data_IF_412677097800
#
_entry.id   IF_412677097800
#
_cell.length_a   1.000
_cell.length_b   1.000
_cell.length_c   1.000
_cell.angle_alpha   90.00
_cell.angle_beta   90.00
_cell.angle_gamma   90.00
#
_symmetry.space_group_name_H-M   'P 1'
#
loop_
_entity.id
_entity.type
_entity.pdbx_description
1 polymer ?
#
# COMPACT_ATOMS: atom_id res chain seq x y z
N UNK A 1 -27.59 83.04 35.59
CA UNK A 1 -27.32 82.25 36.94
C UNK A 1 -27.02 80.15 36.39
N UNK A 2 -26.00 80.43 36.34
CA UNK A 2 -26.00 79.21 35.97
C UNK A 2 -26.11 77.96 37.05
N UNK A 3 -26.70 76.54 36.77
CA UNK A 3 -26.50 75.96 37.79
C UNK A 3 -25.53 74.47 37.04
N UNK A 4 -24.70 74.09 38.24
CA UNK A 4 -23.74 73.15 37.33
C UNK A 4 -24.28 71.73 37.80
N UNK A 5 -24.79 71.33 36.99
CA UNK A 5 -24.79 69.57 36.97
C UNK A 5 -23.47 68.76 36.97
N UNK A 6 -23.79 68.31 38.29
CA UNK A 6 -22.59 67.22 38.73
C UNK A 6 -23.07 65.89 37.82
N UNK A 7 -21.99 65.33 37.16
CA UNK A 7 -22.20 63.68 36.65
C UNK A 7 -21.54 62.80 37.60
N UNK A 8 -22.51 61.93 37.91
CA UNK A 8 -22.00 61.41 38.98
C UNK A 8 -22.17 59.81 38.22
N UNK A 9 -21.14 59.29 37.70
CA UNK A 9 -20.25 58.48 36.93
C UNK A 9 -21.02 56.64 37.92
N UNK A 10 -21.15 56.13 37.44
CA UNK A 10 -21.85 54.99 37.70
C UNK A 10 -20.57 53.88 37.04
N UNK A 11 -20.27 53.39 37.56
CA UNK A 11 -19.08 51.99 37.21
C UNK A 11 -19.75 50.90 37.59
N UNK A 12 -20.03 50.61 35.97
CA UNK A 12 -20.70 48.81 35.86
C UNK A 12 -19.29 47.65 35.94
N UNK A 13 -19.39 47.23 36.71
CA UNK A 13 -18.05 46.79 37.23
C UNK A 13 -18.63 45.14 36.29
N UNK A 14 -18.59 44.67 35.31
CA UNK A 14 -19.31 43.43 35.02
C UNK A 14 -18.14 42.07 35.19
N UNK A 15 -18.44 41.45 36.03
CA UNK A 15 -17.84 40.29 36.11
C UNK A 15 -18.01 38.94 35.13
N UNK A 16 -16.98 39.24 34.30
CA UNK A 16 -17.15 38.34 33.11
C UNK A 16 -16.74 36.63 33.89
N UNK A 17 -17.51 35.81 34.07
CA UNK A 17 -17.23 34.77 34.57
C UNK A 17 -16.65 33.77 33.53
N UNK A 18 -15.37 33.86 32.86
CA UNK A 18 -14.73 32.86 32.39
C UNK A 18 -15.20 31.39 32.68
N UNK A 19 -15.90 30.71 31.84
CA UNK A 19 -16.21 29.54 31.82
C UNK A 19 -15.26 29.14 31.39
N UNK A 20 -13.92 28.29 31.92
CA UNK A 20 -13.46 27.59 31.18
C UNK A 20 -13.82 25.88 31.18
N UNK A 21 -14.25 25.80 29.44
CA UNK A 21 -14.30 24.34 29.56
C UNK A 21 -13.10 23.96 29.06
N UNK A 22 -12.93 22.91 29.86
CA UNK A 22 -11.41 22.29 30.22
C UNK A 22 -12.05 21.04 29.02
N UNK A 23 -11.83 21.11 27.91
CA UNK A 23 -11.85 19.95 26.67
C UNK A 23 -10.73 19.26 27.69
N UNK A 24 -11.45 18.32 27.79
CA UNK A 24 -11.01 16.40 27.95
C UNK A 24 -10.81 16.25 26.85
N UNK A 25 -9.93 16.52 25.85
CA UNK A 25 -9.39 15.80 24.61
C UNK A 25 -8.71 14.06 25.10
N UNK A 26 -9.80 13.61 25.51
CA UNK A 26 -9.71 12.26 25.65
C UNK A 26 -9.17 11.74 24.02
N UNK A 27 -8.04 11.99 23.85
CA UNK A 27 -7.43 11.19 22.91
C UNK A 27 -7.82 9.64 23.28
N UNK A 28 -8.74 8.92 22.32
CA UNK A 28 -8.16 7.80 22.05
C UNK A 28 -7.49 7.40 21.37
N UNK A 29 -6.68 6.34 22.42
CA UNK A 29 -4.90 5.86 21.68
C UNK A 29 -5.84 4.84 20.52
N UNK A 30 -5.80 5.54 19.44
CA UNK A 30 -5.90 4.61 18.35
C UNK A 30 -5.36 3.07 18.94
N UNK A 31 -5.89 2.02 19.12
CA UNK A 31 -5.55 1.12 18.94
C UNK A 31 -4.82 0.22 17.91
N UNK A 32 -3.17 0.20 17.48
CA UNK A 32 -2.71 -0.13 16.20
C UNK A 32 -3.62 -1.45 16.27
N UNK A 33 -4.13 -1.82 15.36
CA UNK A 33 -4.80 -3.63 14.95
C UNK A 33 -3.83 -3.85 14.57
N UNK A 34 -3.53 -5.28 15.96
CA UNK A 34 -2.63 -6.75 15.20
C UNK A 34 -3.33 -7.09 13.88
N UNK A 35 -1.92 -7.12 12.94
CA UNK A 35 -2.39 -8.37 12.06
C UNK A 35 -3.28 -9.74 13.09
N UNK A 36 -3.78 -10.17 12.43
CA UNK A 36 -4.30 -11.67 12.62
C UNK A 36 -3.60 -12.21 11.64
N UNK A 37 -2.31 -12.91 11.90
CA UNK A 37 -1.65 -13.81 11.18
C UNK A 37 -2.06 -15.33 11.08
N UNK A 38 -2.86 -15.72 12.02
CA UNK A 38 -3.38 -16.93 12.51
C UNK A 38 -4.40 -17.66 10.81
N UNK A 39 -4.41 -18.63 10.94
CA UNK A 39 -5.74 -19.52 10.10
C UNK A 39 -5.71 -19.56 8.59
N UNK A 40 -6.99 -19.28 7.90
CA UNK A 40 -6.67 -19.67 6.78
C UNK A 40 -6.88 -18.30 6.00
N UNK A 41 -5.81 -18.27 4.94
CA UNK A 41 -6.02 -16.64 4.38
C UNK A 41 -7.01 -16.14 3.09
N UNK A 42 -8.41 -15.84 3.44
CA UNK A 42 -9.14 -14.90 2.77
C UNK A 42 -9.28 -13.91 2.13
N UNK A 43 -8.56 -13.90 0.74
CA UNK A 43 -7.76 -13.13 0.12
C UNK A 43 -8.14 -12.37 -0.56
N UNK A 44 -8.39 -11.24 -1.26
CA UNK A 44 -8.81 -10.39 -2.45
C UNK A 44 -7.84 -9.36 -3.04
N UNK A 45 -7.36 -9.19 -4.73
CA UNK A 45 -6.57 -8.80 -5.20
C UNK A 45 -7.15 -7.54 -4.95
N UNK A 46 -7.06 -6.19 -4.84
CA UNK A 46 -7.14 -4.62 -4.44
C UNK A 46 -5.86 -4.00 -4.83
N UNK A 47 -5.68 -4.41 -5.96
CA UNK A 47 -4.45 -3.50 -7.15
C UNK A 47 -4.67 -2.11 -6.99
N UNK A 48 -6.09 -2.08 -8.11
CA UNK A 48 -6.70 -0.94 -8.94
C UNK A 48 -7.45 -0.11 -8.01
N UNK A 49 -7.64 -0.33 -6.46
CA UNK A 49 -8.76 0.53 -5.57
C UNK A 49 -8.24 1.98 -5.26
N UNK A 50 -6.73 2.40 -5.57
CA UNK A 50 -6.73 3.51 -5.80
C UNK A 50 -7.13 4.37 -6.68
N UNK A 51 -6.63 3.57 -8.23
CA UNK A 51 -7.18 3.89 -9.49
C UNK A 51 -8.54 4.21 -9.62
N UNK A 52 -9.28 3.52 -8.86
CA UNK A 52 -11.29 3.38 -9.15
C UNK A 52 -11.65 4.34 -8.31
N UNK A 53 -10.68 4.38 -7.34
CA UNK A 53 -11.33 5.80 -6.27
C UNK A 53 -11.16 6.70 -6.93
N UNK A 54 -9.95 7.05 -7.59
CA UNK A 54 -9.32 8.27 -8.35
C UNK A 54 -10.48 8.68 -9.44
N UNK A 55 -10.80 7.49 -10.16
CA UNK A 55 -11.83 7.64 -10.93
C UNK A 55 -13.61 8.08 -10.68
N UNK A 56 -13.58 8.26 -9.59
CA UNK A 56 -14.74 8.66 -8.69
C UNK A 56 -15.68 7.12 -8.35
N UNK A 57 -14.82 6.14 -8.48
CA UNK A 57 -15.75 5.05 -8.02
C UNK A 57 -15.70 4.64 -6.72
N UNK A 58 -17.14 4.29 -6.02
CA UNK A 58 -17.47 4.43 -4.61
C UNK A 58 -18.07 3.00 -4.62
N UNK A 59 -17.58 2.61 -2.99
CA UNK A 59 -18.35 1.07 -2.49
C UNK A 59 -19.58 1.24 -1.54
N UNK A 60 -20.11 0.39 -1.63
CA UNK A 60 -21.61 0.39 -0.69
C UNK A 60 -21.60 -0.43 0.36
N UNK A 61 -21.87 -0.83 1.47
CA UNK A 61 -22.19 -1.80 2.05
C UNK A 61 -23.22 -2.52 1.88
N UNK A 62 -24.15 -3.40 2.58
CA UNK A 62 -25.35 -3.90 2.09
C UNK A 62 -26.24 -3.37 2.77
N UNK A 63 -26.30 -1.77 3.50
CA UNK A 63 -27.22 -1.08 3.87
C UNK A 63 -27.06 0.17 2.88
N UNK A 64 -26.76 0.38 1.66
CA UNK A 64 -26.67 1.40 0.96
C UNK A 64 -25.76 2.76 1.55
N UNK A 65 -25.15 2.61 2.63
CA UNK A 65 -24.04 3.24 2.84
C UNK A 65 -22.54 3.35 2.07
N UNK A 66 -22.25 4.51 1.31
CA UNK A 66 -20.45 4.32 1.28
C UNK A 66 -19.76 4.26 1.84
N UNK A 67 -19.09 3.19 1.90
CA UNK A 67 -17.36 2.39 2.86
C UNK A 67 -16.38 2.12 2.04
N UNK A 68 -15.20 2.52 2.77
CA UNK A 68 -13.98 2.15 2.27
C UNK A 68 -14.04 1.45 1.57
N UNK A 69 -13.58 0.50 0.42
CA UNK A 69 -13.56 -0.62 -0.21
C UNK A 69 -12.36 -1.70 0.91
N UNK A 70 -11.73 -1.23 1.77
CA UNK A 70 -10.82 -2.16 2.02
C UNK A 70 -11.41 -2.62 3.57
N UNK A 71 -12.48 -1.51 3.91
CA UNK A 71 -13.20 -1.61 5.00
C UNK A 71 -14.88 -2.61 4.96
N UNK A 72 -15.23 -2.55 3.86
CA UNK A 72 -16.26 -3.47 3.12
C UNK A 72 -15.59 -4.66 3.37
N UNK A 73 -14.77 -5.01 2.53
CA UNK A 73 -14.05 -6.17 2.40
C UNK A 73 -13.33 -6.94 3.71
N UNK A 74 -12.89 -6.53 4.76
CA UNK A 74 -13.10 -6.83 6.33
C UNK A 74 -14.26 -7.56 6.83
N UNK A 75 -14.78 -6.12 6.27
CA UNK A 75 -16.73 -6.88 6.89
C UNK A 75 -17.28 -8.22 6.44
N UNK A 76 -17.09 -7.92 5.31
CA UNK A 76 -17.17 -9.23 4.47
C UNK A 76 -16.21 -10.92 4.89
N UNK A 77 -15.99 -10.74 6.11
CA UNK A 77 -14.68 -11.60 6.17
C UNK A 77 -13.22 -11.57 5.77
N UNK A 78 -12.34 -11.29 4.61
CA UNK A 78 -11.96 -10.78 4.11
C UNK A 78 -10.55 -10.53 4.97
N UNK A 79 -9.54 -11.42 5.41
CA UNK A 79 -8.58 -10.95 6.28
C UNK A 79 -6.92 -11.07 5.23
N UNK A 80 -7.03 -11.11 4.70
CA UNK A 80 -5.72 -10.62 3.81
C UNK A 80 -5.75 -9.92 2.15
N UNK A 81 -5.15 -8.82 2.17
CA UNK A 81 -5.14 -8.34 0.29
C UNK A 81 -3.90 -8.96 -0.50
N UNK A 82 -4.00 -9.12 -2.00
CA UNK A 82 -2.94 -9.17 -2.52
C UNK A 82 -2.77 -7.48 -3.49
N UNK A 83 -1.35 -7.35 -3.36
CA UNK A 83 -1.03 -6.14 -3.95
C UNK A 83 -0.05 -6.20 -5.20
N UNK A 84 -0.22 -5.98 -6.53
CA UNK A 84 0.45 -6.19 -7.43
C UNK A 84 1.43 -4.96 -7.50
N UNK A 85 2.47 -5.15 -7.58
CA UNK A 85 3.40 -3.83 -7.60
C UNK A 85 4.08 -3.80 -9.06
N UNK A 86 4.28 -2.73 -10.01
CA UNK A 86 4.82 -2.37 -11.11
C UNK A 86 6.42 -1.90 -10.73
N UNK A 87 7.36 -1.46 -12.17
CA UNK A 87 8.88 -1.14 -11.75
C UNK A 87 8.22 0.72 -11.81
N UNK A 88 7.98 0.88 -12.89
CA UNK A 88 8.45 2.64 -13.15
C UNK A 88 6.63 2.48 -13.80
N UNK A 89 5.50 2.19 -13.49
CA UNK A 89 4.29 2.72 -14.55
C UNK A 89 3.57 3.88 -14.84
N UNK A 90 3.72 4.56 -16.14
CA UNK A 90 3.40 5.83 -16.85
C UNK A 90 2.65 6.67 -15.97
N UNK A 91 1.42 6.16 -14.98
CA UNK A 91 0.57 6.94 -14.68
C UNK A 91 0.76 6.88 -12.79
N UNK A 92 1.76 6.41 -12.71
CA UNK A 92 1.98 6.06 -11.03
C UNK A 92 1.05 4.82 -10.90
N UNK A 93 0.26 4.07 -11.28
CA UNK A 93 -0.81 2.63 -10.24
C UNK A 93 0.02 1.84 -10.42
N UNK A 94 0.04 1.52 -9.49
CA UNK A 94 0.77 -0.07 -9.06
C UNK A 94 2.15 0.40 -8.81
N UNK A 95 2.91 1.60 -8.65
CA UNK A 95 4.03 1.97 -8.50
C UNK A 95 4.53 1.76 -6.92
N UNK A 96 5.70 1.77 -6.38
CA UNK A 96 6.07 1.69 -5.35
C UNK A 96 5.36 2.63 -4.15
N UNK A 97 5.29 3.76 -4.49
CA UNK A 97 4.30 4.42 -3.67
C UNK A 97 3.05 4.27 -3.74
N UNK A 98 2.06 3.97 -4.41
CA UNK A 98 0.83 3.72 -4.76
C UNK A 98 0.76 2.00 -3.42
N UNK A 99 1.60 1.50 -4.16
CA UNK A 99 1.32 0.20 -3.18
C UNK A 99 1.96 0.24 -1.71
N UNK A 100 2.56 1.40 -1.19
CA UNK A 100 2.66 2.06 -0.15
C UNK A 100 1.52 2.37 0.65
N UNK A 101 1.07 3.44 -0.15
CA UNK A 101 -0.72 3.83 0.28
C UNK A 101 -1.27 2.92 0.52
N UNK A 102 -1.66 1.85 -0.26
CA UNK A 102 -2.50 0.63 -0.12
C UNK A 102 -2.07 -0.48 1.05
N UNK A 103 -0.66 -0.68 1.48
CA UNK A 103 -0.46 -1.26 2.35
C UNK A 103 -0.70 -0.86 3.61
N UNK A 104 -0.53 0.59 3.65
CA UNK A 104 -0.72 1.69 5.01
C UNK A 104 -1.96 1.62 5.46
N UNK A 105 -3.17 1.06 4.42
CA UNK A 105 -4.51 1.19 4.72
C UNK A 105 -4.72 -0.42 5.20
N UNK A 106 -4.38 -1.15 4.74
CA UNK A 106 -4.59 -2.76 5.37
C UNK A 106 -3.81 -2.59 6.19
N UNK A 107 -2.98 -2.25 6.88
CA UNK A 107 -2.06 -2.07 8.36
C UNK A 107 -3.12 -1.64 8.94
N UNK A 108 -3.75 -0.74 8.68
CA UNK A 108 -4.51 0.35 9.90
C UNK A 108 -5.76 -0.78 9.98
N UNK A 109 -6.25 -1.48 8.89
CA UNK A 109 -6.86 -2.58 9.89
C UNK A 109 -6.55 -3.61 9.98
N UNK A 110 -5.33 -4.06 9.94
CA UNK A 110 -5.23 -5.30 10.77
C UNK A 110 -5.55 -6.41 9.51
N UNK A 111 -5.61 -6.07 8.54
CA UNK A 111 -5.51 -6.96 7.49
C UNK A 111 -3.65 -7.44 6.83
N UNK A 112 -3.36 -8.86 6.19
CA UNK A 112 -2.48 -9.25 6.71
C UNK A 112 -1.84 -8.68 4.95
N UNK A 113 -0.73 -8.86 4.66
CA UNK A 113 -0.40 -8.35 2.82
C UNK A 113 0.30 -9.51 2.26
N UNK A 114 0.29 -9.65 1.07
CA UNK A 114 0.69 -10.11 -0.17
C UNK A 114 1.16 -9.53 -0.98
N UNK A 115 2.63 -8.85 -1.28
CA UNK A 115 2.97 -8.28 -2.93
C UNK A 115 3.27 -9.20 -3.49
N UNK A 116 3.13 -8.40 -4.96
CA UNK A 116 3.36 -8.97 -6.03
C UNK A 116 4.09 -8.49 -6.86
N UNK A 117 5.22 -9.43 -7.32
CA UNK A 117 6.08 -8.54 -8.37
C UNK A 117 6.05 -8.51 -9.61
N UNK A 118 5.43 -7.95 -10.67
CA UNK A 118 5.26 -8.37 -12.33
C UNK A 118 6.75 -8.03 -12.80
N UNK A 119 7.96 -7.05 -12.29
CA UNK A 119 9.04 -7.17 -13.04
C UNK A 119 8.96 -6.33 -14.15
N UNK A 120 7.24 -5.58 -14.60
CA UNK A 120 7.26 -4.87 -15.93
C UNK A 120 6.92 -3.26 -15.10
N UNK A 121 6.16 -2.29 -16.55
CA UNK A 121 6.13 -1.41 -16.13
C UNK A 121 4.53 -1.25 -16.21
N UNK A 122 3.78 -2.63 -16.56
CA UNK A 122 2.42 -3.08 -16.84
C UNK A 122 2.11 -4.20 -16.38
N UNK A 123 0.75 -4.53 -17.04
CA UNK A 123 0.56 -6.06 -16.70
C UNK A 123 1.81 -7.47 -17.33
N UNK A 124 2.24 -8.24 -16.40
CA UNK A 124 3.00 -9.30 -16.37
C UNK A 124 1.94 -10.48 -16.59
N UNK A 125 1.78 -11.46 -17.57
CA UNK A 125 1.05 -12.43 -17.73
C UNK A 125 1.34 -13.80 -18.75
N UNK A 126 0.97 -14.54 -19.25
CA UNK A 126 1.54 -15.59 -19.62
C UNK A 126 1.60 -15.36 -21.31
N UNK A 127 1.01 -14.36 -21.59
CA UNK A 127 1.35 -13.68 -23.07
C UNK A 127 2.47 -12.49 -23.24
N UNK A 128 2.63 -11.91 -21.75
CA UNK A 128 3.49 -10.30 -21.86
C UNK A 128 4.13 -10.51 -20.47
N UNK A 129 5.48 -10.59 -20.94
CA UNK A 129 6.42 -10.93 -19.80
C UNK A 129 7.51 -9.74 -20.36
N UNK A 130 6.87 -8.38 -20.59
CA UNK A 130 7.73 -7.35 -21.07
C UNK A 130 8.68 -6.55 -20.31
N UNK A 131 9.80 -6.66 -20.21
CA UNK A 131 11.33 -5.65 -19.67
C UNK A 131 10.61 -4.41 -19.27
N UNK A 132 11.13 -3.67 -17.94
CA UNK A 132 10.93 -2.34 -17.99
C UNK A 132 11.56 -1.56 -19.00
N UNK A 133 10.71 -0.62 -19.20
CA UNK A 133 11.69 0.50 -20.18
C UNK A 133 13.18 0.37 -19.74
N UNK A 134 13.43 0.77 -18.83
CA UNK A 134 14.55 1.30 -18.08
C UNK A 134 15.80 -0.20 -17.82
N UNK A 135 15.17 -1.24 -17.91
CA UNK A 135 15.61 -2.87 -18.42
C UNK A 135 15.97 -3.20 -19.51
N UNK A 136 15.35 -2.49 -20.57
CA UNK A 136 14.86 -3.17 -21.80
C UNK A 136 16.62 -3.74 -23.18
N UNK A 137 17.65 -3.00 -22.20
CA UNK A 137 18.65 -3.65 -23.02
C UNK A 137 19.59 -4.28 -22.07
N UNK A 138 19.04 -4.58 -21.06
CA UNK A 138 19.83 -5.46 -19.95
C UNK A 138 19.82 -6.44 -20.34
N UNK A 139 21.16 -7.32 -20.16
CA UNK A 139 21.45 -9.03 -20.33
C UNK A 139 21.03 -9.42 -18.70
N UNK A 140 21.12 -10.84 -18.57
CA UNK A 140 20.71 -11.65 -17.32
C UNK A 140 21.45 -11.03 -16.25
N UNK A 141 22.42 -10.80 -16.43
CA UNK A 141 23.73 -10.62 -14.96
C UNK A 141 22.59 -9.41 -14.43
N UNK A 142 22.61 -8.45 -15.54
CA UNK A 142 22.30 -7.12 -15.25
C UNK A 142 20.77 -7.12 -14.64
N UNK A 143 19.91 -8.12 -15.44
CA UNK A 143 18.25 -8.61 -15.14
C UNK A 143 17.97 -8.87 -13.68
N UNK A 144 19.15 -9.67 -13.09
CA UNK A 144 19.59 -10.25 -11.95
C UNK A 144 19.50 -9.27 -10.34
N UNK A 145 20.24 -8.22 -11.16
CA UNK A 145 20.84 -7.12 -9.76
C UNK A 145 19.33 -6.15 -9.89
N UNK A 146 19.00 -6.16 -10.74
CA UNK A 146 17.60 -5.13 -11.23
C UNK A 146 16.45 -5.56 -10.38
N UNK A 147 16.32 -7.03 -10.69
CA UNK A 147 14.90 -7.68 -9.66
C UNK A 147 15.54 -7.63 -8.59
N UNK A 148 17.18 -8.07 -8.31
CA UNK A 148 16.75 -7.90 -6.31
C UNK A 148 16.74 -6.80 -5.68
N UNK A 149 17.11 -5.14 -6.97
CA UNK A 149 17.59 -4.02 -6.09
C UNK A 149 15.91 -3.53 -6.35
N UNK A 150 14.91 -3.38 -7.06
CA UNK A 150 13.69 -3.47 -6.79
C UNK A 150 12.76 -4.29 -6.00
N UNK A 151 12.97 -5.37 -5.63
CA UNK A 151 12.57 -5.97 -4.56
C UNK A 151 12.78 -5.66 -3.40
N UNK A 152 13.98 -5.30 -2.97
CA UNK A 152 14.67 -4.80 -1.88
C UNK A 152 14.37 -3.62 -1.57
N UNK A 153 13.95 -2.62 -2.95
CA UNK A 153 13.63 -1.28 -2.49
C UNK A 153 12.22 -0.98 -2.17
N UNK A 154 10.97 -1.95 -2.62
CA UNK A 154 10.04 -1.63 -2.41
C UNK A 154 9.50 -2.61 -0.89
N UNK A 155 10.40 -3.61 -0.44
CA UNK A 155 10.27 -4.28 0.66
C UNK A 155 10.56 -3.74 1.99
N UNK A 156 11.63 -3.01 1.64
CA UNK A 156 12.39 -2.21 2.66
C UNK A 156 11.31 -1.02 2.67
N UNK A 157 10.93 -0.47 1.90
CA UNK A 157 9.98 1.02 1.95
C UNK A 157 8.91 0.61 2.83
N UNK A 158 8.01 -0.64 2.66
CA UNK A 158 7.06 -1.39 3.72
C UNK A 158 7.54 -1.26 4.74
N UNK A 159 8.30 -2.09 4.98
CA UNK A 159 8.99 -2.67 6.31
C UNK A 159 9.12 -1.53 7.48
N UNK A 160 10.06 -0.15 6.33
CA UNK A 160 10.10 0.97 7.06
C UNK A 160 9.35 1.55 8.05
N UNK A 161 7.88 1.27 6.99
CA UNK A 161 6.86 2.06 7.49
C UNK A 161 5.74 0.88 8.52
N UNK A 162 6.37 -0.01 8.94
CA UNK A 162 5.90 -1.12 10.05
C UNK A 162 4.76 -1.75 9.20
N UNK A 163 4.51 -2.49 7.62
CA UNK A 163 3.94 -2.70 7.09
C UNK A 163 4.81 -4.47 7.28
N UNK A 164 3.86 -5.01 7.58
CA UNK A 164 4.33 -6.27 7.93
C UNK A 164 3.82 -7.30 6.70
N UNK A 165 5.10 -7.64 5.46
CA UNK A 165 4.81 -8.67 4.29
C UNK A 165 4.65 -10.25 4.44
N UNK A 166 3.62 -10.66 4.55
CA UNK A 166 3.16 -11.83 4.73
C UNK A 166 3.90 -13.24 3.85
N UNK A 167 3.31 -12.58 2.60
CA UNK A 167 3.60 -13.24 1.58
C UNK A 167 4.38 -12.24 0.26
N UNK A 168 5.11 -12.93 -0.50
CA UNK A 168 5.80 -12.58 -1.79
C UNK A 168 5.71 -13.24 -2.65
N UNK A 169 5.30 -12.95 -4.34
CA UNK A 169 5.39 -13.45 -5.34
C UNK A 169 6.35 -12.66 -6.16
N UNK A 170 7.17 -13.67 -6.52
CA UNK A 170 8.33 -13.29 -7.42
C UNK A 170 8.06 -13.85 -8.99
N UNK A 171 7.73 -12.56 -9.41
CA UNK A 171 7.18 -12.87 -10.96
C UNK A 171 5.73 -13.12 -10.80
N UNK A 172 5.00 -12.84 -12.12
CA UNK A 172 3.71 -12.50 -11.88
C UNK A 172 3.21 -13.64 -13.14
N UNK A 173 2.16 -14.37 -12.98
CA UNK A 173 1.75 -15.46 -14.00
C UNK A 173 2.94 -16.02 -14.93
N UNK A 174 4.04 -16.83 -14.55
CA UNK A 174 5.59 -17.13 -15.13
C UNK A 174 5.39 -18.28 -15.99
N UNK A 175 4.67 -18.54 -16.61
CA UNK A 175 4.45 -20.29 -17.18
C UNK A 175 5.31 -20.55 -17.95
N UNK A 176 6.04 -19.74 -18.58
CA UNK A 176 6.87 -19.40 -19.81
C UNK A 176 7.86 -18.43 -19.53
N UNK A 177 7.91 -18.44 -17.85
CA UNK A 177 9.67 -17.23 -17.93
C UNK A 177 8.91 -15.68 -17.65
N UNK A 178 10.24 -14.94 -17.43
CA UNK A 178 9.22 -13.73 -17.04
C UNK A 178 10.75 -12.78 -17.40
N UNK A 179 10.97 -11.47 -17.98
CA UNK A 179 11.54 -10.51 -18.10
C UNK A 179 12.22 -10.96 -19.54
N UNK A 180 11.26 -11.09 -20.54
CA UNK A 180 11.31 -12.10 -21.83
C UNK A 180 12.87 -11.05 -22.82
N UNK A 181 13.68 -11.08 -23.41
CA UNK A 181 13.72 -12.63 -23.76
C UNK A 181 14.82 -13.46 -23.02
N UNK A 182 15.37 -13.18 -22.15
CA UNK A 182 16.83 -13.19 -21.24
C UNK A 182 16.11 -14.46 -20.51
N UNK A 183 14.59 -13.91 -19.84
CA UNK A 183 14.31 -15.15 -18.33
C UNK A 183 13.20 -16.00 -19.04
N UNK A 184 13.14 -15.77 -20.17
CA UNK A 184 12.27 -16.89 -20.89
C UNK A 184 12.62 -18.42 -20.31
N UNK A 185 12.29 -19.49 -20.47
CA UNK A 185 12.33 -20.88 -20.46
C UNK A 185 11.92 -21.80 -21.32
N UNK A 186 12.27 -22.75 -21.67
CA UNK A 186 11.60 -23.99 -22.59
C UNK A 186 11.46 -25.63 -21.53
N UNK A 187 10.95 -26.53 -22.27
CA UNK A 187 11.30 -27.52 -21.48
C UNK A 187 12.38 -27.96 -21.15
N UNK A 188 13.37 -27.79 -22.17
CA UNK A 188 14.82 -28.40 -22.02
C UNK A 188 15.90 -27.23 -21.27
N UNK A 189 15.23 -25.41 -21.15
CA UNK A 189 16.36 -24.83 -20.62
C UNK A 189 15.87 -23.56 -19.83
N UNK A 190 15.70 -24.12 -18.38
CA UNK A 190 15.06 -23.13 -17.35
C UNK A 190 16.00 -22.56 -16.39
N UNK A 191 17.30 -22.23 -17.05
CA UNK A 191 18.37 -21.83 -15.55
C UNK A 191 18.61 -20.21 -15.73
N UNK A 192 18.35 -18.98 -16.73
CA UNK A 192 17.82 -18.62 -16.49
C UNK A 192 16.40 -17.81 -15.74
N UNK A 193 15.77 -18.26 -15.85
CA UNK A 193 14.13 -18.21 -15.02
C UNK A 193 14.85 -18.27 -13.85
N UNK A 194 15.05 -19.71 -13.74
CA UNK A 194 15.98 -20.00 -12.22
C UNK A 194 16.44 -18.92 -11.62
N UNK A 195 17.65 -18.48 -12.37
CA UNK A 195 18.55 -17.26 -11.45
C UNK A 195 17.74 -15.96 -11.45
N UNK A 196 16.60 -15.76 -11.97
CA UNK A 196 15.74 -14.81 -11.61
C UNK A 196 14.90 -14.85 -10.34
N UNK A 197 14.96 -15.98 -10.43
CA UNK A 197 13.66 -16.43 -9.35
C UNK A 197 14.72 -16.23 -7.81
N UNK A 198 15.76 -16.94 -8.28
CA UNK A 198 16.27 -17.24 -6.86
C UNK A 198 17.30 -15.37 -6.72
N UNK A 199 17.18 -14.65 -7.47
CA UNK A 199 18.15 -12.92 -7.21
C UNK A 199 16.70 -12.15 -6.85
N UNK A 200 15.41 -12.58 -6.87
CA UNK A 200 13.85 -12.16 -6.11
C UNK A 200 13.60 -12.52 -5.05
N UNK A 201 13.99 -14.04 -4.59
CA UNK A 201 13.76 -15.03 -3.60
C UNK A 201 14.84 -14.42 -2.10
N UNK A 202 16.30 -14.60 -2.92
CA UNK A 202 17.41 -13.88 -1.75
C UNK A 202 16.99 -12.33 -1.47
N UNK A 203 16.62 -12.02 -2.45
CA UNK A 203 16.22 -10.26 -1.96
C UNK A 203 15.08 -9.92 -0.94
N UNK A 204 14.12 -10.63 -1.01
CA UNK A 204 12.86 -11.28 -0.24
C UNK A 204 13.49 -11.62 1.44
N UNK A 205 14.09 -12.59 1.37
CA UNK A 205 15.42 -12.66 2.47
C UNK A 205 16.05 -11.89 3.32
N UNK A 206 16.77 -11.15 2.08
CA UNK A 206 17.58 -9.83 3.07
C UNK A 206 16.69 -9.18 3.83
N UNK A 207 15.20 -8.81 3.72
CA UNK A 207 14.55 -7.73 4.17
C UNK A 207 14.09 -8.88 5.08
N UNK A 208 12.92 -9.93 4.91
CA UNK A 208 12.66 -10.54 5.85
C UNK A 208 12.67 -12.09 5.94
N UNK A 209 13.75 -12.45 6.51
CA UNK A 209 14.70 -13.41 6.78
C UNK A 209 13.57 -14.65 7.65
#
# INVERSE_FOLDING_TARGET
KFMKLKYIFLAFVSIIALSSCSDTDTTVAETVPTYDMSGFAKGADVSWVTEMEAAGTKFYDANGRETECLKLLKSMGVNSIRLRVWVDPTDGWNGKQDVLAKALRAKALGLRVMIDFHYSDSWADPAHQTKPAAWTNHNLDQLKVDVAKHTTDVLQTLKDKGVDVEWVQVGNETPTGMLWKEGAYSDTDQSSFAQLINAGYDAVKSVYP
#
